data_IF_599408257567
#
_entry.id   IF_599408257567
#
_cell.length_a   1.000
_cell.length_b   1.000
_cell.length_c   1.000
_cell.angle_alpha   90.00
_cell.angle_beta   90.00
_cell.angle_gamma   90.00
#
_symmetry.space_group_name_H-M   'P 1'
#
loop_
_entity.id
_entity.type
_entity.pdbx_description
1 polymer ?
#
# COMPACT_ATOMS: atom_id res chain seq x y z
N UNK A 1 19.48 -7.91 15.17
CA UNK A 1 18.71 -8.21 14.31
C UNK A 1 16.99 -8.86 14.79
N UNK A 2 16.60 -7.75 15.67
CA UNK A 2 15.51 -7.88 16.44
C UNK A 2 13.99 -8.18 15.56
N UNK A 3 14.09 -7.20 14.44
CA UNK A 3 12.82 -7.75 13.58
C UNK A 3 13.03 -8.96 12.16
N UNK A 4 14.08 -9.55 12.46
CA UNK A 4 13.85 -11.16 12.14
C UNK A 4 14.22 -12.24 13.27
N UNK A 5 14.72 -11.78 13.85
CA UNK A 5 14.99 -12.76 14.83
C UNK A 5 12.99 -13.05 15.29
N UNK A 6 11.85 -11.75 15.23
CA UNK A 6 11.00 -11.81 16.18
C UNK A 6 10.21 -12.55 14.62
N UNK A 7 10.49 -12.35 13.65
CA UNK A 7 9.79 -13.37 12.56
C UNK A 7 9.65 -14.38 12.72
N UNK A 8 10.91 -14.96 12.77
CA UNK A 8 11.59 -16.63 12.26
C UNK A 8 10.59 -17.49 13.80
N UNK A 9 11.02 -16.41 15.31
CA UNK A 9 10.33 -17.16 16.32
C UNK A 9 8.60 -16.78 16.12
N UNK A 10 8.36 -16.11 14.81
CA UNK A 10 6.82 -15.77 15.01
C UNK A 10 6.54 -16.98 13.76
N UNK A 11 6.64 -17.78 13.33
CA UNK A 11 6.92 -18.87 11.78
C UNK A 11 5.62 -18.05 10.84
N UNK A 12 5.46 -16.44 10.63
CA UNK A 12 4.75 -15.66 9.40
C UNK A 12 6.07 -16.05 8.39
N UNK A 13 5.23 -15.68 7.24
CA UNK A 13 5.89 -15.61 5.98
C UNK A 13 6.01 -13.98 5.89
N UNK A 14 7.27 -13.48 5.36
CA UNK A 14 6.93 -11.87 4.73
C UNK A 14 7.81 -12.49 3.75
N UNK A 15 6.88 -11.37 2.65
CA UNK A 15 6.89 -10.91 1.83
C UNK A 15 8.61 -10.62 1.35
N UNK A 16 9.06 -10.25 2.43
CA UNK A 16 10.88 -9.94 2.32
C UNK A 16 11.38 -10.99 2.04
N UNK A 17 11.25 -12.01 3.02
CA UNK A 17 11.97 -12.96 2.54
C UNK A 17 11.86 -14.30 1.09
N UNK A 18 10.25 -14.33 1.33
CA UNK A 18 9.56 -15.09 -0.04
C UNK A 18 9.90 -14.78 -1.33
N UNK A 19 9.55 -13.14 -1.45
CA UNK A 19 10.09 -12.16 -2.69
C UNK A 19 11.51 -12.46 -2.82
N UNK A 20 12.82 -12.81 -2.02
CA UNK A 20 14.02 -12.47 -2.22
C UNK A 20 14.78 -11.07 -1.92
N UNK A 21 14.35 -10.54 -1.45
CA UNK A 21 13.82 -9.03 -1.44
C UNK A 21 15.26 -8.23 -1.75
N UNK A 22 15.99 -7.57 -2.03
CA UNK A 22 17.36 -6.95 -1.94
C UNK A 22 17.46 -5.94 -0.90
N UNK A 23 16.31 -5.13 -0.39
CA UNK A 23 16.39 -4.27 0.84
C UNK A 23 16.14 -4.58 2.27
N UNK A 24 15.70 -5.68 2.26
CA UNK A 24 15.45 -6.47 3.49
C UNK A 24 16.73 -6.27 5.07
N UNK A 25 17.69 -5.51 4.57
CA UNK A 25 19.04 -5.24 5.43
C UNK A 25 18.81 -3.93 5.74
N UNK A 26 18.25 -2.81 4.80
CA UNK A 26 17.93 -1.35 5.09
C UNK A 26 16.46 -1.57 5.51
N UNK A 27 15.42 -2.05 5.07
CA UNK A 27 13.98 -1.88 5.67
C UNK A 27 13.80 -2.11 7.41
N UNK A 28 14.66 -2.73 7.65
CA UNK A 28 14.84 -3.89 8.88
C UNK A 28 15.90 -2.92 9.78
N UNK A 29 16.80 -1.96 9.60
CA UNK A 29 17.57 -1.41 10.22
C UNK A 29 17.20 0.05 10.73
N UNK A 30 16.33 0.23 11.79
CA UNK A 30 15.92 1.55 11.98
C UNK A 30 17.49 2.85 12.26
N UNK A 31 18.37 2.52 11.85
CA UNK A 31 19.82 3.23 11.76
C UNK A 31 19.06 4.74 10.76
N UNK A 32 19.10 4.93 9.95
CA UNK A 32 18.67 6.21 9.36
C UNK A 32 17.09 6.48 8.97
N UNK A 33 16.12 5.69 9.84
CA UNK A 33 14.71 6.22 9.00
C UNK A 33 13.93 5.59 10.00
N UNK A 34 12.53 5.72 9.64
CA UNK A 34 11.32 5.16 10.38
C UNK A 34 11.24 3.56 9.88
N UNK A 35 11.46 2.53 11.20
CA UNK A 35 11.83 1.30 10.76
C UNK A 35 10.43 0.50 9.94
N UNK A 36 10.80 -0.08 9.01
CA UNK A 36 9.16 -1.01 7.97
C UNK A 36 9.27 -1.95 8.12
N UNK A 37 8.21 -2.47 8.78
CA UNK A 37 7.96 -4.24 8.46
C UNK A 37 6.88 -4.77 7.28
N UNK A 38 6.82 -5.21 6.31
CA UNK A 38 5.98 -6.20 5.73
C UNK A 38 6.09 -7.45 6.38
N UNK A 39 4.46 -7.65 6.62
CA UNK A 39 3.85 -9.16 7.25
C UNK A 39 3.22 -9.29 6.02
N UNK A 40 3.38 -10.73 5.60
CA UNK A 40 2.15 -11.50 4.82
C UNK A 40 1.35 -12.80 5.56
N UNK A 41 0.25 -12.43 5.40
CA UNK A 41 -0.96 -13.28 5.54
C UNK A 41 -1.73 -14.19 4.96
N UNK A 42 -2.05 -15.16 5.43
CA UNK A 42 -3.20 -15.89 4.75
C UNK A 42 -2.24 -17.11 3.89
N UNK A 43 -0.98 -17.05 4.71
CA UNK A 43 -0.21 -18.31 4.20
C UNK A 43 1.10 -18.15 3.20
N UNK A 44 2.06 -18.91 3.07
CA UNK A 44 3.00 -18.34 1.43
C UNK A 44 2.70 -18.89 0.18
N UNK A 45 1.42 -19.46 0.04
CA UNK A 45 0.87 -20.19 -1.86
C UNK A 45 -0.03 -19.45 -2.08
N UNK A 46 -0.22 -18.88 -3.20
CA UNK A 46 -0.67 -18.32 -3.95
C UNK A 46 -1.76 -19.36 -5.06
N UNK A 47 -2.75 -18.89 -5.01
CA UNK A 47 -4.24 -19.81 -5.80
C UNK A 47 -3.87 -18.88 -7.47
N UNK A 48 -2.88 -18.18 -7.26
CA UNK A 48 -2.72 -17.09 -8.73
C UNK A 48 -0.96 -17.32 -9.20
N UNK A 49 -1.23 -16.92 -10.60
CA UNK A 49 0.58 -17.25 -10.94
C UNK A 49 1.11 -16.33 -12.13
N UNK A 50 0.95 -15.25 -11.32
CA UNK A 50 1.91 -13.72 -11.59
C UNK A 50 3.09 -14.46 -12.50
N UNK A 51 3.88 -13.92 -13.68
CA UNK A 51 5.04 -14.71 -14.30
C UNK A 51 6.33 -13.96 -13.74
N UNK A 52 5.71 -12.76 -13.28
CA UNK A 52 7.28 -12.05 -12.51
C UNK A 52 7.71 -12.44 -11.08
N UNK A 53 6.27 -12.87 -10.54
CA UNK A 53 6.17 -13.31 -8.78
C UNK A 53 6.91 -14.62 -8.33
N UNK A 54 7.73 -14.49 -7.41
CA UNK A 54 8.18 -15.48 -6.94
C UNK A 54 7.66 -16.34 -6.05
N UNK A 55 6.41 -16.07 -5.47
CA UNK A 55 5.65 -16.95 -4.16
C UNK A 55 5.07 -18.10 -5.13
N UNK A 56 5.06 -18.84 -3.96
CA UNK A 56 4.75 -20.07 -4.50
C UNK A 56 3.19 -20.70 -4.82
N UNK A 57 3.11 -21.50 -5.66
CA UNK A 57 1.39 -21.27 -6.51
C UNK A 57 1.29 -22.65 -6.17
N UNK A 58 -0.28 -22.97 -5.96
CA UNK A 58 -1.11 -24.05 -5.87
C UNK A 58 -2.30 -23.74 -6.21
N UNK A 59 -3.30 -24.46 -7.03
CA UNK A 59 -4.60 -24.51 -6.98
C UNK A 59 -5.18 -24.81 -5.69
N UNK A 60 -4.90 -25.37 -4.57
CA UNK A 60 -5.11 -26.08 -3.76
C UNK A 60 -4.52 -25.68 -2.06
N UNK A 61 -3.48 -24.59 -1.79
CA UNK A 61 -2.66 -24.05 -0.94
C UNK A 61 -3.56 -24.51 0.66
N UNK A 62 -2.88 -25.00 1.38
CA UNK A 62 -3.36 -25.17 2.76
C UNK A 62 -4.20 -24.13 3.17
N UNK A 63 -5.06 -24.50 3.93
CA UNK A 63 -5.68 -23.50 4.57
C UNK A 63 -5.30 -22.57 5.25
N UNK A 64 -5.48 -21.37 5.93
CA UNK A 64 -4.74 -20.48 6.73
C UNK A 64 -4.74 -20.75 8.31
N UNK A 65 -4.01 -20.77 9.00
CA UNK A 65 -4.88 -21.26 10.87
C UNK A 65 -5.92 -20.51 10.77
N UNK A 66 -6.61 -20.60 11.63
CA UNK A 66 -7.91 -19.64 11.53
C UNK A 66 -7.66 -19.07 13.01
N UNK A 67 -6.79 -19.23 14.19
CA UNK A 67 -6.30 -18.39 14.87
C UNK A 67 -4.50 -17.47 14.51
N UNK A 68 -4.63 -17.11 13.34
CA UNK A 68 -3.27 -16.21 12.29
C UNK A 68 -3.74 -14.78 12.37
N UNK A 69 -5.26 -14.48 12.86
CA UNK A 69 -5.21 -13.16 13.10
C UNK A 69 -5.18 -12.68 14.75
N UNK A 70 -5.38 -13.87 15.64
CA UNK A 70 -5.11 -13.76 17.14
C UNK A 70 -3.28 -13.98 17.40
N UNK A 71 -2.99 -14.83 16.56
CA UNK A 71 -1.35 -14.63 16.68
C UNK A 71 -0.74 -13.55 16.10
N UNK A 72 -1.72 -12.68 15.15
CA UNK A 72 -1.19 -11.37 14.59
C UNK A 72 -1.57 -10.58 15.71
N UNK A 73 -2.33 -10.61 16.41
CA UNK A 73 -2.67 -9.68 17.80
C UNK A 73 -2.23 -9.92 18.78
N UNK A 74 -1.65 -11.02 19.44
CA UNK A 74 -1.21 -11.56 21.19
C UNK A 74 0.08 -10.93 21.23
N UNK A 75 0.13 -10.51 22.89
CA UNK A 75 1.27 -10.13 23.41
C UNK A 75 1.95 -11.57 24.22
N UNK A 76 2.97 -11.64 24.52
CA UNK A 76 3.22 -12.60 25.75
C UNK A 76 2.57 -12.65 26.93
N UNK A 77 1.78 -13.82 27.52
CA UNK A 77 1.98 -13.99 28.99
C UNK A 77 3.09 -14.84 29.28
N UNK A 78 4.11 -14.25 30.21
CA UNK A 78 5.13 -15.09 30.89
C UNK A 78 4.90 -16.51 30.77
N UNK A 79 5.35 -17.81 30.43
CA UNK A 79 5.55 -19.46 30.57
C UNK A 79 4.40 -20.00 30.19
N UNK A 80 3.81 -19.75 28.49
CA UNK A 80 3.52 -20.65 27.64
C UNK A 80 4.18 -21.28 26.28
N UNK A 81 4.66 -22.49 26.05
CA UNK A 81 4.89 -22.70 24.65
C UNK A 81 3.92 -23.03 23.58
N UNK A 82 3.21 -21.86 23.81
CA UNK A 82 2.22 -21.67 22.48
C UNK A 82 2.68 -21.26 21.50
N UNK A 83 2.28 -21.95 20.19
CA UNK A 83 2.37 -20.85 18.91
C UNK A 83 1.35 -19.76 18.78
N UNK A 84 1.67 -18.83 18.73
CA UNK A 84 1.16 -17.64 18.68
C UNK A 84 1.88 -16.16 18.72
N UNK A 85 2.28 -15.35 17.30
CA UNK A 85 3.12 -14.76 17.64
C UNK A 85 3.48 -13.57 16.27
N UNK A 86 2.66 -13.43 14.95
CA UNK A 86 2.59 -12.31 14.10
C UNK A 86 2.46 -11.01 15.23
N UNK A 87 2.11 -10.80 16.35
CA UNK A 87 2.20 -9.34 16.85
C UNK A 87 3.37 -8.97 17.98
N UNK A 88 3.93 -10.50 18.49
CA UNK A 88 4.87 -10.36 19.48
C UNK A 88 5.99 -9.46 18.63
N UNK A 89 6.00 -10.01 17.48
CA UNK A 89 6.68 -9.17 16.15
C UNK A 89 6.39 -7.49 16.51
N UNK A 90 5.10 -6.97 15.63
CA UNK A 90 5.30 -5.95 15.60
C UNK A 90 5.13 -4.69 16.76
N UNK A 91 4.57 -5.17 18.23
CA UNK A 91 4.79 -4.17 19.22
C UNK A 91 5.89 -4.54 20.17
N UNK A 92 7.10 -5.23 19.79
CA UNK A 92 8.22 -5.17 19.79
C UNK A 92 9.04 -4.42 19.08
N UNK A 93 9.09 -4.47 17.82
CA UNK A 93 9.86 -4.12 17.21
C UNK A 93 9.91 -2.86 16.88
N UNK A 94 9.31 -1.55 17.52
CA UNK A 94 9.32 -0.27 17.91
C UNK A 94 9.28 -0.01 16.44
N UNK A 95 8.67 -0.43 15.21
CA UNK A 95 8.35 -0.04 14.08
C UNK A 95 7.50 1.43 14.31
N UNK A 96 7.48 2.32 12.87
CA UNK A 96 6.60 3.29 13.02
C UNK A 96 5.63 2.91 11.78
N UNK A 97 5.54 2.09 11.20
CA UNK A 97 4.93 2.03 9.33
C UNK A 97 5.44 0.57 9.70
N UNK A 98 3.81 -0.17 9.38
CA UNK A 98 3.72 -1.68 8.84
C UNK A 98 2.89 -2.06 8.02
N UNK A 99 3.25 -2.52 6.71
CA UNK A 99 2.60 -3.23 5.67
C UNK A 99 1.87 -4.50 5.81
N UNK A 100 1.04 -4.72 5.83
CA UNK A 100 0.15 -5.94 5.80
C UNK A 100 0.03 -6.65 4.27
N UNK A 101 0.30 -8.02 3.75
CA UNK A 101 -0.20 -7.99 2.50
C UNK A 101 -0.42 -9.85 2.68
N UNK A 102 -0.84 -10.33 1.80
CA UNK A 102 -1.03 -11.86 1.36
C UNK A 102 -0.94 -11.89 0.10
N UNK A 103 -0.87 -13.22 -0.02
CA UNK A 103 -1.65 -13.90 -1.11
C UNK A 103 -2.76 -14.23 -1.95
N UNK A 104 -2.97 -14.12 -3.11
CA UNK A 104 -4.18 -14.29 -3.38
C UNK A 104 -4.72 -15.76 -3.09
N UNK A 105 -5.89 -15.89 -2.78
CA UNK A 105 -6.99 -16.84 -1.99
C UNK A 105 -8.43 -16.79 -2.58
N UNK A 106 -8.56 -17.03 -3.68
CA UNK A 106 -9.25 -17.48 -4.90
C UNK A 106 -10.40 -19.07 -4.28
N UNK A 107 -9.61 -19.59 -3.45
CA UNK A 107 -10.32 -20.99 -2.94
C UNK A 107 -11.17 -20.00 -1.26
N UNK A 108 -11.10 -19.17 -0.98
CA UNK A 108 -11.79 -18.64 0.11
C UNK A 108 -12.89 -18.09 0.07
N UNK A 109 -14.22 -17.95 0.02
CA UNK A 109 -15.41 -17.31 -0.63
C UNK A 109 -15.54 -15.33 -0.43
N UNK A 110 -14.41 -15.08 0.06
CA UNK A 110 -14.10 -13.73 0.33
C UNK A 110 -12.88 -13.26 -0.15
N UNK A 111 -12.23 -14.26 -0.68
CA UNK A 111 -10.91 -13.97 -0.75
C UNK A 111 -9.87 -13.77 0.27
N UNK A 112 -10.23 -14.02 1.32
CA UNK A 112 -9.21 -13.40 2.54
C UNK A 112 -9.53 -12.29 3.39
N UNK A 113 -10.73 -11.08 2.91
CA UNK A 113 -10.57 -9.87 3.29
C UNK A 113 -11.07 -9.56 4.67
N UNK A 114 -12.01 -10.51 4.75
CA UNK A 114 -12.25 -11.01 7.01
C UNK A 114 -10.99 -10.69 7.37
N UNK A 115 -10.08 -11.83 6.79
CA UNK A 115 -9.29 -12.19 7.26
C UNK A 115 -8.42 -11.25 7.71
N UNK A 116 -7.99 -10.17 6.60
CA UNK A 116 -6.93 -8.85 6.46
C UNK A 116 -7.85 -7.88 7.79
N UNK A 117 -9.43 -7.70 7.66
CA UNK A 117 -9.78 -7.06 8.44
C UNK A 117 -9.84 -7.29 10.06
N UNK A 118 -10.00 -8.72 10.90
CA UNK A 118 -9.86 -8.71 11.97
C UNK A 118 -8.36 -9.12 11.76
N UNK A 119 -7.46 -8.86 11.21
CA UNK A 119 -5.81 -8.40 11.45
C UNK A 119 -5.82 -7.22 11.76
N UNK A 120 -5.99 -6.47 10.55
CA UNK A 120 -5.57 -4.83 11.33
C UNK A 120 -6.78 -4.12 12.40
N UNK A 121 -7.91 -4.76 12.88
CA UNK A 121 -8.63 -4.08 13.96
C UNK A 121 -7.85 -5.29 15.00
N UNK A 122 -7.18 -5.89 14.81
CA UNK A 122 -6.58 -6.84 16.43
C UNK A 122 -5.15 -6.13 16.84
N UNK A 123 -4.57 -5.79 15.54
CA UNK A 123 -3.15 -4.69 15.67
C UNK A 123 -4.03 -3.22 16.04
N UNK A 124 -4.67 -2.64 15.54
CA UNK A 124 -5.19 -1.25 16.50
C UNK A 124 -5.62 -1.38 17.49
N UNK A 125 -6.13 -2.44 18.18
CA UNK A 125 -6.57 -2.73 19.33
C UNK A 125 -5.69 -2.81 20.29
N UNK A 126 -4.38 -2.97 20.58
CA UNK A 126 -3.18 -3.70 20.94
C UNK A 126 -2.82 -2.02 21.72
N UNK A 127 -2.90 -2.17 23.23
CA UNK A 127 -2.20 -0.87 24.23
C UNK A 127 -1.10 -0.95 24.11
N UNK A 128 -0.12 -1.53 23.45
CA UNK A 128 1.21 -1.57 23.48
C UNK A 128 1.49 -0.70 22.46
N UNK A 129 0.88 -0.69 21.09
CA UNK A 129 1.41 -0.17 19.72
C UNK A 129 1.32 1.37 20.01
N UNK A 130 2.24 2.11 19.47
CA UNK A 130 3.14 3.20 19.26
C UNK A 130 1.53 4.00 19.18
N UNK A 131 0.77 4.88 19.29
CA UNK A 131 -0.34 5.65 18.62
C UNK A 131 -0.01 6.22 17.46
N UNK A 132 1.24 7.03 17.01
CA UNK A 132 1.68 6.81 15.71
C UNK A 132 1.82 6.42 14.72
N UNK A 133 1.89 4.91 15.15
CA UNK A 133 2.03 3.62 14.12
C UNK A 133 1.43 3.77 13.07
N UNK A 134 1.49 3.68 11.50
CA UNK A 134 0.48 3.84 10.65
C UNK A 134 0.56 2.76 10.36
N UNK A 135 -1.04 2.08 9.50
CA UNK A 135 -0.61 0.74 8.67
C UNK A 135 -1.17 1.11 7.33
N UNK A 136 -0.39 0.03 6.68
CA UNK A 136 -0.58 -0.17 4.62
C UNK A 136 -1.49 -1.63 5.02
N UNK A 137 -2.01 -1.90 3.93
CA UNK A 137 -2.73 -2.73 3.45
C UNK A 137 -2.27 -3.16 1.77
N UNK A 138 -1.79 -3.78 1.95
CA UNK A 138 -0.91 -4.24 0.44
C UNK A 138 -2.39 -5.28 -0.05
N UNK A 139 -3.48 -5.01 -0.74
CA UNK A 139 -4.20 -5.99 -1.05
C UNK A 139 -4.50 -6.77 -2.36
N UNK A 140 -4.18 -8.32 -2.29
CA UNK A 140 -5.53 -8.43 -3.65
C UNK A 140 -6.01 -8.06 -4.24
N UNK A 141 -7.21 -8.34 -5.44
CA UNK A 141 -8.16 -7.37 -6.00
C UNK A 141 -9.14 -7.91 -5.85
N UNK A 142 -9.49 -9.17 -4.86
CA UNK A 142 -10.35 -10.38 -4.55
C UNK A 142 -11.52 -10.45 -5.22
N UNK A 143 -10.64 -10.59 -6.84
CA UNK A 143 -11.94 -10.82 -7.88
C UNK A 143 -12.52 -9.76 -8.81
N UNK A 144 -11.73 -8.82 -8.36
CA UNK A 144 -11.86 -7.44 -8.97
C UNK A 144 -13.51 -7.34 -8.46
N UNK A 145 -14.34 -6.70 -9.58
CA UNK A 145 -15.71 -5.88 -9.33
C UNK A 145 -16.23 -6.69 -8.88
N UNK A 146 -16.52 -8.27 -8.75
CA UNK A 146 -17.26 -9.15 -8.26
C UNK A 146 -16.73 -9.20 -6.40
N UNK A 147 -15.59 -8.91 -6.05
CA UNK A 147 -14.71 -8.92 -5.15
C UNK A 147 -15.43 -7.62 -3.75
N UNK A 148 -15.85 -6.48 -4.60
CA UNK A 148 -15.80 -5.21 -4.25
C UNK A 148 -16.10 -5.29 -2.52
N UNK A 149 -17.39 -6.07 -2.04
CA UNK A 149 -17.19 -6.29 -0.62
C UNK A 149 -16.41 -6.75 0.01
N UNK A 150 -15.37 -7.54 -0.19
CA UNK A 150 -13.96 -7.70 0.18
C UNK A 150 -13.05 -6.17 0.45
N UNK A 151 -12.98 -5.50 -0.42
CA UNK A 151 -12.04 -4.24 -0.63
C UNK A 151 -13.22 -3.29 0.54
N UNK A 152 -14.36 -3.27 0.30
CA UNK A 152 -15.21 -2.15 1.79
C UNK A 152 -14.95 -3.21 2.82
N UNK A 153 -14.78 -4.27 3.24
CA UNK A 153 -14.60 -5.16 4.16
C UNK A 153 -12.59 -4.53 5.00
N UNK A 154 -11.74 -4.58 4.24
CA UNK A 154 -10.59 -3.93 4.44
C UNK A 154 -10.66 -2.37 4.66
N UNK A 155 -11.15 -1.42 3.44
CA UNK A 155 -11.15 -0.38 3.92
C UNK A 155 -12.04 0.39 4.61
N UNK A 156 -12.43 -0.49 5.67
CA UNK A 156 -13.11 -0.24 6.48
C UNK A 156 -12.67 -0.82 7.86
N UNK A 157 -11.36 -1.09 8.18
CA UNK A 157 -10.75 -1.92 9.35
C UNK A 157 -9.86 -1.13 9.96
N UNK A 158 -9.63 0.37 9.78
CA UNK A 158 -8.91 1.25 10.57
C UNK A 158 -7.67 1.33 10.24
N UNK A 159 -6.99 0.68 9.12
CA UNK A 159 -5.72 1.17 8.10
C UNK A 159 -5.88 2.90 7.64
N UNK A 160 -4.48 3.05 7.88
CA UNK A 160 -4.23 4.20 7.02
C UNK A 160 -3.93 4.25 5.74
N UNK A 161 -3.60 3.06 5.06
CA UNK A 161 -3.38 3.37 3.73
C UNK A 161 -3.51 2.14 2.79
N UNK A 162 -4.69 2.36 1.86
CA UNK A 162 -5.07 1.01 0.84
C UNK A 162 -4.00 1.08 0.08
N UNK A 163 -3.44 -0.16 -0.39
CA UNK A 163 -2.53 -0.55 -1.49
C UNK A 163 -3.10 -0.96 -2.24
N UNK A 164 -3.16 -0.62 -3.49
CA UNK A 164 -3.09 -1.95 -4.78
C UNK A 164 -2.60 -1.96 -5.62
N UNK A 165 -1.48 -2.71 -6.20
CA UNK A 165 -0.69 -2.90 -7.15
C UNK A 165 -1.04 -3.10 -8.44
N UNK A 166 -1.00 -2.10 -9.69
CA UNK A 166 -1.49 -2.17 -10.54
C UNK A 166 -0.33 -2.91 -11.93
N UNK A 167 0.63 -3.11 -11.69
CA UNK A 167 2.47 -3.95 -11.73
C UNK A 167 2.83 -3.16 -12.88
N UNK A 168 1.68 -2.92 -13.91
CA UNK A 168 2.02 -2.82 -15.54
C UNK A 168 1.31 -2.13 -15.96
N UNK A 169 1.63 -2.03 -17.30
CA UNK A 169 0.91 -1.02 -18.49
C UNK A 169 -0.56 -1.65 -18.61
N UNK A 170 -1.46 -1.52 -19.62
CA UNK A 170 -2.77 -2.16 -19.73
C UNK A 170 -2.23 -3.61 -20.40
N UNK A 171 -1.56 -2.96 -21.88
CA UNK A 171 -0.83 -4.12 -23.02
C UNK A 171 -0.69 -5.17 -22.00
N UNK A 172 0.11 -4.80 -21.23
CA UNK A 172 0.83 -6.11 -20.46
C UNK A 172 0.32 -6.92 -19.62
N UNK A 173 -0.68 -6.71 -19.24
CA UNK A 173 -1.59 -7.32 -17.46
C UNK A 173 -1.47 -8.82 -18.09
N UNK A 174 -1.92 -9.18 -19.05
CA UNK A 174 -2.20 -10.45 -19.58
C UNK A 174 -0.93 -11.65 -19.65
N UNK A 175 -0.02 -10.55 -19.94
CA UNK A 175 1.63 -10.94 -20.25
C UNK A 175 2.21 -11.20 -18.69
N UNK A 176 2.25 -10.61 -18.17
CA UNK A 176 2.82 -9.96 -16.93
C UNK A 176 2.28 -10.62 -15.44
N UNK A 177 0.81 -10.61 -15.13
CA UNK A 177 -0.40 -10.91 -14.41
C UNK A 177 -0.87 -12.41 -14.35
N UNK A 178 -1.42 -12.70 -13.50
CA UNK A 178 -2.54 -13.51 -13.58
C UNK A 178 -3.57 -13.49 -14.52
N UNK A 179 -4.20 -13.91 -15.32
CA UNK A 179 -5.33 -13.92 -16.11
C UNK A 179 -6.50 -13.55 -15.54
N UNK A 180 -6.60 -13.63 -14.10
CA UNK A 180 -7.59 -13.14 -13.44
C UNK A 180 -7.43 -11.80 -12.86
N UNK A 181 -6.29 -11.07 -13.09
CA UNK A 181 -6.28 -9.80 -12.75
C UNK A 181 -5.97 -9.18 -14.14
N UNK A 182 -6.84 -8.00 -13.95
CA UNK A 182 -6.79 -7.00 -15.22
C UNK A 182 -6.59 -5.77 -14.77
N UNK A 183 -6.58 -4.71 -15.62
CA UNK A 183 -6.30 -3.15 -15.46
C UNK A 183 -7.47 -2.50 -15.04
N UNK A 184 -8.28 -2.21 -15.35
CA UNK A 184 -9.23 -1.23 -15.42
C UNK A 184 -10.29 -2.65 -13.63
N UNK A 185 -10.21 -3.53 -13.36
CA UNK A 185 -10.67 -4.45 -12.59
C UNK A 185 -9.39 -3.98 -11.20
N UNK A 186 -8.24 -3.25 -11.36
CA UNK A 186 -6.97 -3.24 -10.28
C UNK A 186 -7.65 -1.57 -9.91
N UNK A 187 -7.86 -1.02 -10.75
CA UNK A 187 -8.58 0.61 -10.76
C UNK A 187 -9.90 0.59 -10.03
N UNK A 188 -10.36 -0.39 -10.41
CA UNK A 188 -11.81 -0.04 -9.78
C UNK A 188 -11.72 0.02 -8.02
N UNK A 189 -10.80 -1.10 -8.21
CA UNK A 189 -10.06 -2.06 -6.27
C UNK A 189 -9.84 -0.35 -5.82
N UNK A 190 -9.24 0.37 -5.99
CA UNK A 190 -8.66 1.56 -5.37
C UNK A 190 -9.83 2.45 -5.64
N UNK A 191 -10.42 2.60 -7.03
CA UNK A 191 -11.48 3.67 -6.84
C UNK A 191 -12.30 3.71 -5.35
N UNK A 192 -12.54 2.41 -5.54
CA UNK A 192 -13.88 1.45 -4.72
C UNK A 192 -13.46 2.11 -2.92
N UNK A 193 -12.27 1.58 -2.70
CA UNK A 193 -11.73 1.85 -1.50
C UNK A 193 -11.82 3.05 -0.73
N UNK A 194 -11.55 3.88 -1.90
CA UNK A 194 -11.54 5.24 -1.48
C UNK A 194 -12.76 5.72 -1.24
N UNK A 195 -14.03 5.33 -2.11
CA UNK A 195 -15.23 5.42 -1.98
C UNK A 195 -15.76 4.79 -0.67
N UNK A 196 -15.26 3.90 -0.25
CA UNK A 196 -16.33 3.71 1.15
C UNK A 196 -15.35 4.30 1.98
N UNK A 197 -13.97 4.51 1.94
CA UNK A 197 -13.65 5.45 3.25
C UNK A 197 -12.71 6.35 2.38
N UNK A 198 -13.23 7.98 2.43
CA UNK A 198 -12.34 8.74 1.62
C UNK A 198 -10.98 9.33 2.47
N UNK A 199 -10.94 9.09 3.59
CA UNK A 199 -9.87 9.50 4.47
C UNK A 199 -8.66 8.33 4.14
N UNK A 200 -8.82 7.24 3.47
CA UNK A 200 -7.29 5.83 3.89
C UNK A 200 -6.41 7.19 2.02
N UNK A 201 -5.76 7.29 2.39
CA UNK A 201 -4.72 7.40 1.58
C UNK A 201 -5.20 6.32 0.68
N UNK A 202 -4.78 6.14 -0.84
CA UNK A 202 -4.60 5.39 -1.64
C UNK A 202 -3.05 4.80 -2.28
N UNK A 203 -2.72 4.26 -2.74
CA UNK A 203 -1.20 3.77 -3.10
C UNK A 203 -1.13 2.49 -4.07
N UNK A 204 -0.47 2.99 -5.35
CA UNK A 204 -0.20 1.96 -6.20
C UNK A 204 1.33 1.71 -6.54
N UNK A 205 1.84 0.67 -7.48
CA UNK A 205 2.49 0.22 -8.09
C UNK A 205 2.71 -0.11 -9.47
N UNK A 206 3.80 0.15 -10.14
CA UNK A 206 4.01 -0.53 -11.44
C UNK A 206 5.75 -0.71 -11.04
N UNK A 207 5.78 -2.08 -11.68
CA UNK A 207 7.45 -2.71 -11.91
C UNK A 207 7.50 -2.63 -13.72
N UNK A 208 8.84 -1.83 -13.61
CA UNK A 208 9.12 -0.97 -15.15
C UNK A 208 10.01 -2.47 -15.70
N UNK A 209 10.44 -2.44 -16.73
CA UNK A 209 11.39 -3.32 -17.44
C UNK A 209 10.46 -4.33 -18.21
N UNK A 210 9.52 -4.60 -18.35
CA UNK A 210 8.60 -5.28 -19.24
C UNK A 210 8.30 -5.57 -20.31
N UNK A 211 8.75 -4.05 -20.93
CA UNK A 211 8.60 -3.65 -22.26
C UNK A 211 7.22 -2.68 -22.79
N UNK A 212 7.14 -2.31 -21.41
CA UNK A 212 6.31 -0.91 -21.63
C UNK A 212 6.94 0.09 -21.84
N UNK A 213 6.06 1.09 -23.15
CA UNK A 213 6.50 2.12 -23.17
C UNK A 213 6.68 3.78 -22.78
N UNK A 214 6.98 4.79 -22.85
CA UNK A 214 6.80 6.24 -22.13
C UNK A 214 5.75 6.36 -22.06
N UNK A 215 4.97 6.58 -23.02
CA UNK A 215 3.66 6.98 -23.25
C UNK A 215 2.82 6.13 -22.37
N UNK A 216 3.07 4.73 -22.25
CA UNK A 216 2.00 3.98 -21.80
C UNK A 216 2.13 3.93 -20.24
N UNK A 217 3.23 3.98 -19.64
CA UNK A 217 3.43 4.75 -18.22
C UNK A 217 3.07 6.05 -18.24
N UNK A 218 3.02 6.81 -19.12
CA UNK A 218 2.40 7.95 -18.59
C UNK A 218 0.89 7.91 -18.44
N UNK A 219 0.57 7.45 -19.83
CA UNK A 219 -1.24 6.92 -19.35
C UNK A 219 -1.34 6.14 -18.05
N UNK A 220 -0.81 5.31 -18.10
CA UNK A 220 -1.04 4.72 -16.31
C UNK A 220 -0.94 5.32 -15.31
N UNK A 221 -0.17 6.18 -15.10
CA UNK A 221 0.06 7.41 -14.29
C UNK A 221 -1.20 8.02 -14.46
N UNK A 222 -1.70 8.83 -15.49
CA UNK A 222 -2.87 9.44 -15.68
C UNK A 222 -4.22 8.81 -15.04
N UNK A 223 -4.82 7.34 -15.74
CA UNK A 223 -5.58 6.75 -15.44
C UNK A 223 -5.60 6.81 -13.96
N UNK A 224 -4.58 6.64 -12.92
CA UNK A 224 -4.58 5.86 -11.50
C UNK A 224 -4.79 7.54 -10.99
N UNK A 225 -3.93 8.42 -11.44
CA UNK A 225 -4.45 10.00 -10.63
C UNK A 225 -5.78 10.21 -11.41
N UNK A 226 -6.72 9.70 -11.89
CA UNK A 226 -7.83 10.10 -12.42
C UNK A 226 -9.32 9.15 -11.43
N UNK A 227 -8.46 7.54 -11.43
CA UNK A 227 -8.42 7.11 -9.90
C UNK A 227 -8.50 7.40 -8.64
N UNK A 228 -8.41 8.82 -8.23
CA UNK A 228 -7.59 9.34 -6.93
C UNK A 228 -6.49 8.89 -6.36
N UNK A 229 -5.91 8.08 -6.94
CA UNK A 229 -4.05 7.76 -6.41
C UNK A 229 -3.62 8.68 -5.88
N UNK A 230 -3.08 8.68 -4.42
CA UNK A 230 -2.30 9.67 -4.01
C UNK A 230 -0.49 9.33 -4.27
N UNK A 231 -0.39 8.25 -3.23
CA UNK A 231 0.51 7.44 -3.30
C UNK A 231 1.38 6.83 -4.96
N UNK A 232 2.59 7.04 -5.45
CA UNK A 232 2.50 6.27 -6.45
C UNK A 232 4.10 5.78 -6.72
N UNK A 233 4.40 4.06 -6.79
CA UNK A 233 5.83 3.94 -7.10
C UNK A 233 6.11 3.45 -8.33
N UNK A 234 7.79 3.30 -8.83
CA UNK A 234 8.05 2.58 -9.76
C UNK A 234 9.05 1.96 -9.40
N UNK A 235 9.29 0.93 -9.75
CA UNK A 235 10.23 0.04 -9.24
C UNK A 235 10.84 -0.55 -10.27
N UNK A 236 12.06 -0.96 -10.49
CA UNK A 236 12.44 -1.88 -11.55
C UNK A 236 12.63 -3.48 -11.41
N UNK A 237 11.80 -3.82 -12.34
CA UNK A 237 11.96 -5.71 -12.49
C UNK A 237 13.02 -6.18 -12.25
N UNK A 238 12.94 -6.66 -11.38
CA UNK A 238 14.31 -7.66 -10.71
C UNK A 238 14.34 -9.73 -10.69
N UNK A 239 14.53 -9.98 -11.70
CA UNK A 239 13.75 -11.25 -12.03
C UNK A 239 14.36 -12.14 -10.90
N UNK A 240 13.04 -13.26 -10.51
CA UNK A 240 13.91 -14.00 -9.18
C UNK A 240 14.78 -15.10 -9.30
N UNK A 241 14.43 -15.42 -10.51
CA UNK A 241 14.75 -17.14 -11.26
C UNK A 241 15.14 -16.90 -12.51
N UNK A 242 15.65 -17.76 -13.15
CA UNK A 242 16.06 -18.03 -14.38
C UNK A 242 14.00 -19.26 -14.92
N UNK A 243 13.59 -19.69 -14.38
CA UNK A 243 11.77 -19.85 -14.76
C UNK A 243 11.14 -18.84 -14.85
N UNK A 244 11.57 -17.19 -14.32
CA UNK A 244 10.66 -16.09 -14.47
C UNK A 244 10.52 -15.81 -15.70
N UNK A 245 9.63 -14.31 -15.81
CA UNK A 245 9.88 -14.14 -17.28
C UNK A 245 10.92 -13.20 -17.44
N UNK A 246 11.59 -13.00 -18.59
CA UNK A 246 12.84 -12.62 -18.68
C UNK A 246 12.49 -10.53 -18.45
N UNK A 247 13.21 -9.84 -17.86
CA UNK A 247 13.39 -8.65 -18.47
C UNK A 247 13.79 -8.22 -19.52
N UNK A 248 12.71 -7.45 -20.89
CA UNK A 248 12.97 -7.52 -22.23
C UNK A 248 13.81 -5.74 -21.90
N UNK A 249 14.09 -5.30 -21.17
CA UNK A 249 14.46 -3.66 -21.21
C UNK A 249 15.53 -3.65 -20.16
N UNK A 250 17.07 -3.07 -20.42
CA UNK A 250 17.23 -2.47 -18.93
C UNK A 250 16.78 -2.19 -18.01
N UNK A 251 17.87 -2.19 -16.74
CA UNK A 251 17.04 -1.42 -15.38
C UNK A 251 16.93 0.49 -15.79
N UNK A 252 15.92 0.76 -15.48
CA UNK A 252 15.35 2.22 -15.65
C UNK A 252 14.44 2.63 -14.48
N UNK A 253 13.93 4.01 -14.43
CA UNK A 253 12.72 3.92 -13.78
C UNK A 253 13.54 5.46 -13.50
N UNK A 254 14.46 6.27 -12.97
CA UNK A 254 15.19 7.52 -12.30
C UNK A 254 14.48 8.39 -12.83
N UNK A 255 13.95 9.19 -12.31
CA UNK A 255 13.06 10.37 -12.31
C UNK A 255 12.15 10.27 -13.36
N UNK A 256 11.33 9.00 -13.43
CA UNK A 256 10.52 9.12 -13.93
C UNK A 256 8.85 9.32 -13.03
N UNK A 257 8.17 10.05 -13.55
CA UNK A 257 7.02 10.26 -12.44
C UNK A 257 7.11 11.59 -11.90
N UNK A 258 8.18 12.49 -11.92
CA UNK A 258 8.27 13.97 -11.55
C UNK A 258 7.11 14.78 -11.91
N UNK A 259 6.23 14.59 -12.77
CA UNK A 259 5.05 15.55 -13.27
C UNK A 259 4.32 15.49 -11.73
N UNK A 260 3.71 16.77 -11.87
CA UNK A 260 3.80 17.28 -10.01
C UNK A 260 2.19 17.07 -10.22
N UNK A 261 1.66 16.24 -9.38
CA UNK A 261 0.39 15.69 -9.24
C UNK A 261 0.20 14.74 -8.12
N UNK A 262 1.09 14.10 -7.78
CA UNK A 262 0.93 13.00 -6.58
C UNK A 262 1.48 13.74 -4.76
N UNK A 263 0.93 13.11 -4.13
CA UNK A 263 1.52 13.74 -2.94
C UNK A 263 3.20 12.89 -2.48
N UNK A 264 3.12 11.97 -3.63
CA UNK A 264 4.41 11.28 -3.80
C UNK A 264 4.60 10.52 -4.65
N UNK A 265 5.71 10.69 -5.57
CA UNK A 265 6.34 9.43 -6.29
C UNK A 265 7.72 8.97 -5.79
N UNK A 266 7.68 7.86 -5.81
CA UNK A 266 8.80 6.83 -5.65
C UNK A 266 9.33 6.30 -6.34
N UNK A 267 10.65 6.63 -7.39
CA UNK A 267 11.22 5.96 -8.63
C UNK A 267 12.12 5.48 -8.50
N UNK A 268 12.67 4.51 -8.74
CA UNK A 268 14.33 4.26 -8.97
C UNK A 268 14.50 2.34 -8.72
N UNK A 269 15.33 1.84 -9.01
CA UNK A 269 15.61 0.31 -9.60
C UNK A 269 15.24 -0.60 -8.39
N UNK A 270 15.85 0.09 -6.91
CA UNK A 270 15.47 -1.00 -5.96
C UNK A 270 14.43 -0.19 -5.39
N UNK A 271 13.41 0.48 -6.01
CA UNK A 271 12.13 0.64 -5.24
C UNK A 271 10.94 -0.52 -5.15
N UNK A 272 10.30 -0.67 -3.95
CA UNK A 272 9.13 -1.62 -4.38
C UNK A 272 8.76 -0.89 -3.39
N UNK A 273 7.05 -1.62 -3.54
CA UNK A 273 5.84 -1.03 -2.96
C UNK A 273 6.13 -0.88 -1.47
N UNK A 274 6.84 -1.70 -0.52
CA UNK A 274 6.85 -1.57 0.28
C UNK A 274 8.37 -0.90 0.94
N UNK A 275 9.12 -0.65 -0.08
CA UNK A 275 10.72 -0.04 0.41
C UNK A 275 10.31 1.46 1.07
N UNK A 276 11.01 1.57 2.06
CA UNK A 276 10.60 2.84 2.80
C UNK A 276 9.32 3.49 3.07
N UNK A 277 8.52 1.97 3.01
CA UNK A 277 7.00 3.14 2.77
C UNK A 277 6.11 3.55 3.84
N UNK A 278 7.37 3.79 5.54
CA UNK A 278 6.73 4.77 6.39
C UNK A 278 7.54 6.15 5.96
N UNK A 279 8.88 6.20 5.50
CA UNK A 279 9.32 7.44 5.17
C UNK A 279 8.47 8.10 4.04
N UNK A 280 8.32 7.56 2.61
CA UNK A 280 7.33 7.78 1.71
C UNK A 280 6.01 8.59 2.15
N UNK A 281 5.46 7.30 2.84
CA UNK A 281 4.10 8.07 3.56
C UNK A 281 4.25 9.71 4.27
N UNK A 282 5.28 9.64 5.13
CA UNK A 282 5.16 10.61 5.92
C UNK A 282 6.18 11.97 4.78
N UNK A 283 6.64 12.00 4.31
CA UNK A 283 7.26 12.67 3.32
C UNK A 283 5.92 13.01 2.13
N UNK A 284 4.96 12.03 1.82
CA UNK A 284 3.87 12.68 0.94
C UNK A 284 2.85 13.30 2.23
N UNK A 285 2.86 13.37 2.97
CA UNK A 285 1.68 14.08 4.26
C UNK A 285 2.32 15.25 4.64
N UNK A 286 3.57 15.14 4.79
CA UNK A 286 4.86 16.68 4.76
C UNK A 286 4.56 17.68 4.03
N UNK A 287 4.87 17.22 2.72
CA UNK A 287 4.58 18.01 1.32
C UNK A 287 3.14 18.41 0.88
N UNK A 288 2.12 17.47 1.61
CA UNK A 288 0.87 17.75 1.36
C UNK A 288 0.52 19.18 2.44
N UNK A 289 0.90 19.02 3.65
CA UNK A 289 0.90 20.62 4.78
C UNK A 289 1.42 21.62 4.00
N UNK A 290 2.88 21.30 3.36
CA UNK A 290 3.72 22.41 3.31
C UNK A 290 2.56 23.05 1.78
N UNK A 291 2.20 22.02 0.80
CA UNK A 291 1.49 23.10 0.23
C UNK A 291 0.17 23.66 0.74
N UNK A 292 -0.69 23.17 1.41
CA UNK A 292 -1.60 23.91 1.87
C UNK A 292 -1.51 25.35 2.55
N UNK A 293 -0.38 25.01 3.26
CA UNK A 293 0.02 26.25 4.34
C UNK A 293 0.65 27.17 3.25
N UNK A 294 1.45 27.41 2.16
CA UNK A 294 1.45 28.21 1.19
C UNK A 294 0.30 28.52 0.20
N UNK A 295 -0.89 28.06 0.05
CA UNK A 295 -1.91 27.96 -0.32
C UNK A 295 -2.84 29.08 0.53
N UNK A 296 -2.59 28.93 1.24
CA UNK A 296 -3.69 29.84 2.27
C UNK A 296 -2.52 31.02 2.59
N UNK A 297 -1.33 31.40 2.02
CA UNK A 297 -0.80 32.72 2.24
C UNK A 297 -0.76 33.27 1.10
N UNK A 298 -1.08 32.57 -0.54
CA UNK A 298 -1.29 33.37 -1.60
C UNK A 298 -3.16 33.74 -1.80
N UNK A 299 -3.95 33.50 -0.62
CA UNK A 299 -5.06 33.76 -0.94
C UNK A 299 -5.60 35.05 -0.50
N UNK A 300 -5.07 35.87 0.08
CA UNK A 300 -5.12 37.61 0.60
C UNK A 300 -4.77 38.36 -0.06
N UNK A 301 -5.18 38.80 -1.84
CA UNK A 301 -5.49 40.01 -2.06
C UNK A 301 -5.47 39.03 -3.57
N UNK A 302 -6.71 39.38 -3.93
CA UNK A 302 -7.52 40.47 -5.42
C UNK A 302 -8.31 39.73 -5.68
N UNK A 303 -9.25 41.12 -5.49
CA UNK A 303 -10.70 41.30 -6.42
C UNK A 303 -12.00 40.13 -7.08
N UNK A 304 -12.73 41.23 -6.69
CA UNK A 304 -14.28 40.41 -6.91
C UNK A 304 -14.78 40.77 -8.48
N UNK A 305 -15.91 40.77 -9.50
CA UNK A 305 -15.86 39.97 -10.37
C UNK A 305 -16.35 40.86 -11.33
N UNK A 306 -16.08 39.62 -12.91
CA UNK A 306 -17.72 40.10 -13.77
C UNK A 306 -17.39 39.12 -15.28
N UNK A 307 -18.59 38.32 -15.41
CA UNK A 307 -19.17 37.95 -16.84
C UNK A 307 -18.88 36.81 -17.10
N UNK A 308 -19.28 35.62 -17.42
CA UNK A 308 -20.47 35.18 -17.87
C UNK A 308 -19.64 34.52 -19.26
N UNK A 309 -19.69 33.33 -19.13
CA UNK A 309 -19.69 31.82 -20.01
C UNK A 309 -19.91 31.20 -19.77
N UNK A 310 -21.16 30.16 -20.15
CA UNK A 310 -21.81 29.19 -19.79
C UNK A 310 -21.06 27.86 -20.84
N UNK A 311 -20.31 27.01 -19.90
CA UNK A 311 -19.94 25.94 -20.79
C UNK A 311 -20.36 24.98 -19.64
N UNK A 312 -21.57 23.69 -19.70
CA UNK A 312 -22.02 22.74 -18.38
C UNK A 312 -20.41 21.83 -18.21
N UNK A 313 -20.81 21.45 -17.12
CA UNK A 313 -19.75 20.88 -16.46
C UNK A 313 -20.15 19.41 -16.80
N UNK A 314 -18.64 18.44 -17.32
CA UNK A 314 -19.00 17.07 -17.76
C UNK A 314 -18.71 17.07 -16.05
N UNK A 315 -19.79 16.10 -15.58
CA UNK A 315 -19.58 15.65 -14.24
C UNK A 315 -18.73 14.68 -14.03
N UNK A 316 -17.49 14.85 -13.44
CA UNK A 316 -16.86 13.23 -13.55
C UNK A 316 -14.98 13.64 -13.50
N UNK A 317 -14.67 15.36 -13.93
CA UNK A 317 -13.36 15.68 -13.73
C UNK A 317 -13.04 16.18 -12.63
N UNK A 318 -12.45 15.48 -11.65
CA UNK A 318 -11.78 15.62 -10.42
C UNK A 318 -10.92 17.19 -10.16
N UNK A 319 -11.20 18.38 -9.72
CA UNK A 319 -10.49 20.01 -9.49
C UNK A 319 -9.16 19.33 -8.51
N UNK A 320 -8.20 20.03 -9.18
CA UNK A 320 -7.22 20.72 -7.81
C UNK A 320 -7.60 20.76 -6.48
N UNK A 321 -8.64 21.91 -6.60
CA UNK A 321 -9.57 22.27 -5.48
C UNK A 321 -9.89 21.16 -4.60
N UNK A 322 -10.68 19.94 -5.40
CA UNK A 322 -10.96 19.22 -4.38
C UNK A 322 -9.69 18.19 -3.87
N UNK A 323 -8.80 18.10 -4.25
CA UNK A 323 -7.49 17.76 -4.17
C UNK A 323 -7.49 18.46 -2.75
N UNK A 324 -6.84 19.72 -2.82
CA UNK A 324 -6.92 20.42 -1.06
C UNK A 324 -7.45 20.26 -0.52
N UNK A 325 -8.53 20.45 -0.71
CA UNK A 325 -9.85 20.31 0.38
C UNK A 325 -9.97 18.40 0.88
N UNK A 326 -9.56 17.76 0.07
CA UNK A 326 -9.49 16.15 0.49
C UNK A 326 -8.38 16.14 1.45
N UNK A 327 -7.00 16.69 1.16
CA UNK A 327 -5.85 16.70 1.76
C UNK A 327 -6.00 17.36 2.68
N UNK A 328 -6.27 18.60 3.52
CA UNK A 328 -6.89 19.36 4.51
C UNK A 328 -7.84 18.27 5.28
N UNK A 329 -8.62 17.20 4.97
CA UNK A 329 -9.23 16.52 5.90
C UNK A 329 -8.32 15.50 6.32
N UNK A 330 -8.02 14.65 5.60
CA UNK A 330 -6.94 13.42 5.35
C UNK A 330 -5.97 13.90 6.65
N UNK A 331 -4.77 15.53 6.56
CA UNK A 331 -4.23 15.65 7.49
C UNK A 331 -4.95 16.29 8.31
N UNK A 332 -5.88 16.81 8.81
CA UNK A 332 -6.94 16.88 9.66
C UNK A 332 -7.03 15.80 10.78
N UNK A 333 -7.57 14.53 10.30
CA UNK A 333 -8.15 13.26 10.98
C UNK A 333 -6.58 12.52 11.33
N UNK A 334 -5.41 12.96 10.67
CA UNK A 334 -4.12 12.52 11.27
C UNK A 334 -3.89 13.75 12.43
N UNK A 335 -3.80 15.08 12.46
CA UNK A 335 -3.59 15.91 13.08
C UNK A 335 -4.18 15.85 14.62
N UNK A 336 -5.62 15.58 14.89
CA UNK A 336 -6.39 15.42 15.72
C UNK A 336 -5.80 13.50 16.72
N UNK A 337 -5.05 13.20 16.09
CA UNK A 337 -4.40 12.24 16.96
C UNK A 337 -3.17 12.64 17.75
N UNK A 338 -3.02 14.21 18.15
CA UNK A 338 -2.76 14.35 18.91
C UNK A 338 -2.55 13.98 20.90
N UNK A 339 -1.91 13.65 21.43
CA UNK A 339 -2.32 13.46 22.58
C UNK A 339 -2.48 14.91 23.14
N UNK A 340 -3.66 15.31 24.46
CA UNK A 340 -3.48 16.39 24.57
C UNK A 340 -2.70 16.14 25.52
N UNK A 341 -1.77 17.21 25.78
CA UNK A 341 -0.58 17.59 27.03
C UNK A 341 1.21 17.28 26.15
N UNK A 342 1.19 17.28 25.14
CA UNK A 342 2.73 17.90 24.58
C UNK A 342 2.93 19.36 25.01
N UNK A 343 3.64 19.47 26.02
CA UNK A 343 4.25 20.59 26.33
C UNK A 343 5.12 21.54 25.46
N UNK A 344 5.26 22.40 25.61
CA UNK A 344 6.05 23.20 24.29
C UNK A 344 6.74 23.59 24.62
N UNK A 345 8.05 23.44 23.60
CA UNK A 345 9.63 23.63 23.17
C UNK A 345 10.32 22.94 23.84
#
# INVERSE_FOLDING_TARGET
MRIRNGLRASKLATVCEEARCPNIGECWSSKKGAATATIMVLGDTCTRGCRFCNVKTSRAPALPADDEPEKTAEAPRRGGGGRGAATRAIASWEVDYVVITSVDRDDIPDGGASHYARVVRRVKARPALKPSMRLECLTPDFNGTSGLDGVATVASAGLDVYAHNIETVERLQGSVRDRRAGYRESIGVLEHARSVNPSLVTKTSIILGFGERDDEIRQTMRDMRDAGVEIFTLGQYLRPSRRHMKAPLPPGGEGKGREGWWWYVASGPLVRSSYKAGEVFMEAILREREAAQHGSRSGAEAASPSDGASSLPLSGVWTPQQGEERAARVLASLADSRPEGACPL
#
